data_IF_496342909218
#
_entry.id   IF_496342909218
#
_cell.length_a   1.000
_cell.length_b   1.000
_cell.length_c   1.000
_cell.angle_alpha   90.00
_cell.angle_beta   90.00
_cell.angle_gamma   90.00
#
_symmetry.space_group_name_H-M   'P 1'
#
loop_
_entity.id
_entity.type
_entity.pdbx_description
1 polymer ?
#
# COMPACT_ATOMS: atom_id res chain seq x y z
N UNK A 1 21.56 -10.48 -3.95
CA UNK A 1 20.12 -9.71 -3.88
C UNK A 1 19.97 -8.11 -4.75
N UNK A 2 18.88 -8.01 -5.38
CA UNK A 2 19.07 -6.84 -6.06
C UNK A 2 18.96 -5.34 -5.02
N UNK A 3 19.06 -4.13 -5.12
CA UNK A 3 19.25 -3.28 -5.07
C UNK A 3 18.88 -1.88 -5.87
N UNK A 4 17.90 -1.18 -5.11
CA UNK A 4 17.77 0.33 -5.93
C UNK A 4 18.61 1.30 -5.65
N UNK A 5 19.75 1.45 -5.69
CA UNK A 5 20.37 2.55 -4.73
C UNK A 5 19.90 4.19 -5.44
N UNK A 6 19.54 4.53 -6.60
CA UNK A 6 19.70 5.43 -7.23
C UNK A 6 17.93 6.11 -7.78
N UNK A 7 17.49 7.21 -7.50
CA UNK A 7 16.29 7.18 -7.77
C UNK A 7 15.98 6.67 -9.47
N UNK A 8 16.48 7.00 -10.18
CA UNK A 8 16.44 6.28 -11.45
C UNK A 8 16.15 4.84 -11.83
N UNK A 9 16.81 3.73 -11.05
CA UNK A 9 16.71 2.31 -10.75
C UNK A 9 15.18 2.03 -9.87
N UNK A 10 14.62 3.19 -8.72
CA UNK A 10 13.60 2.72 -8.07
C UNK A 10 12.65 3.13 -9.03
N UNK A 11 12.59 4.48 -10.36
CA UNK A 11 11.89 4.76 -10.96
C UNK A 11 11.50 3.51 -12.18
N UNK A 12 12.67 2.87 -12.56
CA UNK A 12 12.47 1.43 -13.33
C UNK A 12 12.04 0.51 -12.66
N UNK A 13 12.41 0.45 -11.61
CA UNK A 13 11.73 -1.02 -10.74
C UNK A 13 10.20 -1.03 -10.68
N UNK A 14 9.92 0.45 -10.46
CA UNK A 14 8.39 0.98 -10.50
C UNK A 14 7.63 0.22 -12.10
N UNK A 15 8.46 0.75 -12.63
CA UNK A 15 8.03 1.00 -14.54
C UNK A 15 8.07 -0.53 -14.54
N UNK A 16 8.67 -1.46 -14.36
CA UNK A 16 9.10 -2.56 -14.82
C UNK A 16 7.89 -3.77 -13.81
N UNK A 17 7.50 -3.44 -12.68
CA UNK A 17 6.17 -3.95 -11.89
C UNK A 17 4.88 -3.65 -12.63
N UNK A 18 4.86 -2.13 -12.97
CA UNK A 18 3.64 -1.48 -13.27
C UNK A 18 3.30 -2.49 -14.84
N UNK A 19 4.43 -2.60 -15.21
CA UNK A 19 4.23 -3.44 -16.47
C UNK A 19 3.79 -4.42 -16.94
N UNK A 20 4.61 -4.98 -15.64
CA UNK A 20 4.03 -6.78 -15.99
C UNK A 20 2.85 -7.07 -14.85
N UNK A 21 2.19 -6.12 -14.33
CA UNK A 21 1.04 -6.02 -13.59
C UNK A 21 -0.14 -5.92 -14.76
N UNK A 22 -1.13 -7.39 -15.24
CA UNK A 22 -1.53 -6.53 -16.37
C UNK A 22 -3.18 -6.06 -15.80
N UNK A 23 -3.55 -5.35 -16.40
CA UNK A 23 -4.91 -4.42 -15.89
C UNK A 23 -4.71 -3.10 -14.63
N UNK A 24 -2.90 -3.03 -14.80
CA UNK A 24 -2.78 -2.07 -13.52
C UNK A 24 -3.72 -0.35 -14.08
N UNK A 25 -4.11 0.02 -13.15
CA UNK A 25 -4.10 1.19 -13.30
C UNK A 25 -3.66 1.76 -11.57
N UNK A 26 -3.34 3.17 -11.40
CA UNK A 26 -2.43 4.11 -10.55
C UNK A 26 -4.32 4.17 -9.30
N UNK A 27 -3.93 3.98 -8.32
CA UNK A 27 -4.87 4.42 -7.55
C UNK A 27 -5.12 6.03 -7.63
N UNK A 28 -5.72 6.56 -7.29
CA UNK A 28 -6.42 7.98 -6.77
C UNK A 28 -5.69 7.91 -5.28
N UNK A 29 -6.04 6.93 -4.38
CA UNK A 29 -5.36 7.03 -2.78
C UNK A 29 -5.38 5.32 -2.58
N UNK A 30 -3.92 4.96 -1.95
CA UNK A 30 -4.08 3.66 -1.21
C UNK A 30 -3.61 3.75 0.72
N UNK A 31 -3.87 2.83 0.92
CA UNK A 31 -3.37 2.54 2.48
C UNK A 31 -3.30 0.94 2.93
N UNK A 32 -2.52 0.98 4.07
CA UNK A 32 -2.84 -0.32 4.72
C UNK A 32 -3.08 -0.20 6.02
N UNK A 33 -4.80 -0.59 6.39
CA UNK A 33 -5.27 -0.31 6.88
C UNK A 33 -5.61 -1.08 8.48
N UNK A 34 -6.02 -1.05 9.64
CA UNK A 34 -5.92 -1.86 10.71
C UNK A 34 -7.50 -2.23 11.62
N UNK A 35 -7.90 -2.99 10.97
CA UNK A 35 -9.33 -3.13 11.79
C UNK A 35 -9.29 -3.91 13.07
N UNK A 36 -9.98 -3.49 14.28
CA UNK A 36 -10.30 -3.69 15.52
C UNK A 36 -11.50 -2.88 15.56
N UNK A 37 -12.35 -4.05 16.40
CA UNK A 37 -13.90 -3.76 16.57
C UNK A 37 -14.91 -3.39 15.81
N UNK A 38 -14.47 -3.71 14.49
CA UNK A 38 -15.14 -3.54 13.34
C UNK A 38 -15.10 -2.11 12.89
N UNK A 39 -13.80 -1.12 13.37
CA UNK A 39 -13.34 0.03 12.93
C UNK A 39 -11.86 -0.43 11.92
N UNK A 40 -12.15 0.70 11.41
CA UNK A 40 -10.31 0.73 10.47
C UNK A 40 -10.00 2.15 10.68
N UNK A 41 -8.43 1.89 11.09
CA UNK A 41 -7.91 2.75 11.41
C UNK A 41 -6.84 2.95 10.25
N UNK A 42 -6.61 3.67 9.79
CA UNK A 42 -4.97 4.40 9.06
C UNK A 42 -3.70 5.17 9.79
N UNK A 43 -2.41 4.45 9.73
CA UNK A 43 -1.67 5.24 10.32
C UNK A 43 -0.93 6.24 9.24
N UNK A 44 -0.84 5.64 7.77
CA UNK A 44 -0.55 6.56 6.69
C UNK A 44 -1.33 6.18 5.90
N UNK A 45 -1.82 7.12 5.11
CA UNK A 45 -2.46 6.85 4.12
C UNK A 45 -1.84 7.94 2.80
N UNK A 46 -1.99 7.75 1.44
CA UNK A 46 -1.46 7.84 0.46
C UNK A 46 -2.16 8.65 -0.92
N UNK A 47 -2.30 10.35 -1.49
CA UNK A 47 -3.23 10.28 -1.99
C UNK A 47 -2.46 11.45 -3.00
N UNK A 48 -2.42 11.05 -4.61
CA UNK A 48 -2.05 10.91 -5.71
C UNK A 48 -0.69 11.38 -5.79
N UNK A 49 0.13 10.05 -5.67
CA UNK A 49 1.42 9.71 -5.81
C UNK A 49 1.77 8.13 -4.61
N UNK A 50 3.21 8.26 -4.32
CA UNK A 50 3.44 7.13 -3.59
C UNK A 50 3.41 5.66 -4.73
N UNK A 51 3.65 5.57 -5.98
CA UNK A 51 2.75 4.28 -6.52
C UNK A 51 3.86 3.27 -6.46
N UNK A 52 4.85 3.07 -6.20
CA UNK A 52 5.95 2.09 -6.00
C UNK A 52 5.46 1.43 -4.95
N UNK A 53 4.93 1.96 -3.84
CA UNK A 53 4.35 0.98 -2.71
C UNK A 53 2.87 0.45 -3.14
N UNK A 54 2.70 1.22 -4.26
CA UNK A 54 1.14 0.95 -4.17
C UNK A 54 0.74 -0.48 -5.55
N UNK A 55 1.78 -0.60 -6.16
CA UNK A 55 2.22 -1.54 -7.16
C UNK A 55 2.31 -2.79 -6.47
N UNK A 56 3.04 -2.66 -5.50
CA UNK A 56 4.08 -3.48 -4.72
C UNK A 56 2.73 -4.38 -3.90
N UNK A 57 1.59 -3.15 -3.15
CA UNK A 57 0.80 -3.67 -2.25
C UNK A 57 -0.21 -4.42 -3.08
N UNK A 58 -0.44 -3.65 -4.41
CA UNK A 58 -1.55 -4.46 -5.53
C UNK A 58 -1.13 -6.07 -6.08
N UNK A 59 0.15 -5.84 -5.99
CA UNK A 59 0.87 -7.25 -6.29
C UNK A 59 0.38 -8.55 -5.75
N UNK A 60 0.57 -7.86 -4.38
CA UNK A 60 0.41 -8.87 -3.31
C UNK A 60 -1.03 -8.92 -2.79
N UNK A 61 -1.78 -8.81 -3.22
CA UNK A 61 -3.54 -8.77 -2.70
C UNK A 61 -4.39 -8.95 -4.56
N UNK A 62 -3.87 -9.31 -5.40
CA UNK A 62 -4.01 -8.97 -6.79
C UNK A 62 -5.27 -7.79 -6.89
N UNK A 63 -4.87 -6.64 -7.18
CA UNK A 63 -5.61 -5.43 -6.87
C UNK A 63 -5.40 -5.22 -8.42
N UNK A 64 -6.08 -4.56 -9.55
CA UNK A 64 -5.28 -4.45 -10.75
C UNK A 64 -5.77 -2.67 -10.95
N UNK A 65 -7.07 -2.62 -10.80
CA UNK A 65 -7.42 -1.06 -10.48
C UNK A 65 -9.25 -0.89 -10.34
N UNK A 66 -9.74 0.21 -9.93
CA UNK A 66 -10.70 0.48 -9.45
C UNK A 66 -10.81 1.01 -8.09
N UNK A 67 -11.97 1.03 -7.68
CA UNK A 67 -11.89 1.11 -6.23
C UNK A 67 -12.51 -0.11 -5.37
N UNK A 68 -11.04 -0.88 -4.42
CA UNK A 68 -11.10 -2.14 -3.71
C UNK A 68 -10.68 -2.74 -2.51
N UNK A 69 -11.42 -3.26 -2.01
CA UNK A 69 -10.52 -3.08 -0.56
C UNK A 69 -10.05 -5.19 -0.19
N UNK A 70 -9.63 -5.75 0.15
CA UNK A 70 -8.82 -6.70 0.34
C UNK A 70 -8.33 -6.96 1.95
N UNK A 71 -9.11 -7.63 2.96
CA UNK A 71 -8.34 -8.92 3.82
C UNK A 71 -6.82 -8.77 3.23
N UNK A 72 -6.36 -8.38 3.93
CA UNK A 72 -4.59 -8.49 4.09
C UNK A 72 -3.69 -9.49 4.92
N UNK A 73 -3.71 -10.47 4.80
CA UNK A 73 -2.83 -11.26 5.45
C UNK A 73 -1.56 -10.82 6.32
N UNK A 74 -0.98 -11.63 7.49
CA UNK A 74 0.18 -11.30 7.88
C UNK A 74 1.27 -11.43 6.58
N UNK A 75 1.65 -12.95 6.17
CA UNK A 75 2.15 -12.82 5.28
C UNK A 75 2.37 -12.74 3.91
N UNK A 76 1.30 -11.69 3.35
CA UNK A 76 1.18 -10.81 2.10
C UNK A 76 1.49 -9.78 2.29
N UNK A 77 1.46 -8.87 4.14
CA UNK A 77 2.49 -7.55 4.09
C UNK A 77 3.81 -7.75 4.65
N UNK A 78 4.44 -8.88 4.82
CA UNK A 78 5.70 -9.49 5.06
C UNK A 78 6.33 -9.54 3.74
N UNK A 79 5.08 -10.01 2.78
CA UNK A 79 6.13 -10.09 1.17
C UNK A 79 5.71 -9.22 0.28
N UNK A 80 5.56 -7.99 0.88
CA UNK A 80 4.88 -6.93 0.56
C UNK A 80 6.35 -6.07 0.83
N UNK A 81 6.81 -5.71 1.93
CA UNK A 81 7.61 -5.69 2.55
C UNK A 81 8.49 -5.88 1.77
N UNK A 82 9.20 -7.07 1.89
CA UNK A 82 10.48 -7.66 1.44
C UNK A 82 10.52 -7.51 -0.08
N UNK A 83 9.25 -7.11 -0.98
CA UNK A 83 9.58 -6.82 -2.13
C UNK A 83 9.99 -5.56 -2.23
N UNK A 84 9.62 -4.44 -1.55
CA UNK A 84 10.02 -2.57 -1.38
C UNK A 84 11.14 -3.00 -0.99
N UNK A 85 11.96 -3.35 0.00
CA UNK A 85 13.10 -3.31 0.65
C UNK A 85 14.19 -2.88 -0.17
N UNK A 86 14.55 -3.49 -1.11
CA UNK A 86 15.32 -3.14 -2.22
C UNK A 86 15.58 -1.72 -2.06
N UNK A 87 14.36 -1.15 -1.87
CA UNK A 87 14.16 1.05 -2.39
C UNK A 87 15.32 1.19 -0.90
N UNK A 88 15.24 0.72 0.29
CA UNK A 88 16.04 1.27 0.81
C UNK A 88 17.74 1.75 0.44
N UNK A 89 18.71 1.19 -0.34
CA UNK A 89 19.33 1.00 -0.81
C UNK A 89 19.83 2.91 -0.75
N UNK A 90 18.44 3.38 -1.91
CA UNK A 90 18.34 4.70 -2.47
C UNK A 90 18.40 5.54 -0.94
N UNK A 91 19.21 6.40 -0.56
CA UNK A 91 19.13 7.48 0.91
C UNK A 91 18.17 8.55 0.58
N UNK A 92 18.43 8.85 -1.20
CA UNK A 92 17.90 10.11 -1.57
C UNK A 92 16.06 10.19 -1.28
N UNK A 93 16.30 9.17 -1.11
CA UNK A 93 14.03 9.18 -0.93
C UNK A 93 13.98 8.66 0.41
N UNK A 94 12.87 8.86 1.57
CA UNK A 94 11.88 8.26 2.27
C UNK A 94 11.42 7.30 1.83
N UNK A 95 11.34 6.15 2.68
CA UNK A 95 10.51 4.93 2.48
C UNK A 95 9.53 5.09 3.46
N UNK A 96 8.47 5.40 3.63
CA UNK A 96 7.33 6.01 4.95
C UNK A 96 6.72 4.61 4.79
N UNK A 97 6.06 4.21 3.64
CA UNK A 97 5.11 2.96 3.77
C UNK A 97 5.64 2.25 3.96
N UNK A 98 7.39 1.46 3.51
CA UNK A 98 7.81 0.33 3.78
C UNK A 98 8.41 0.61 5.57
N UNK A 99 8.52 1.68 6.28
CA UNK A 99 8.91 2.33 7.75
C UNK A 99 7.23 1.51 8.27
N UNK A 100 6.14 2.22 7.82
CA UNK A 100 5.12 1.80 8.47
C UNK A 100 4.52 0.98 8.49
N UNK A 101 4.52 -0.29 6.94
CA UNK A 101 4.55 -1.78 7.14
C UNK A 101 4.86 -2.43 8.06
N UNK A 102 6.45 -2.22 8.71
CA UNK A 102 7.22 -2.63 9.53
C UNK A 102 6.69 -2.62 11.02
N UNK A 103 5.94 -1.31 11.03
CA UNK A 103 5.79 -0.58 12.60
C UNK A 103 4.10 -2.00 12.62
N UNK A 104 3.09 -1.67 11.45
CA UNK A 104 2.25 -2.44 11.42
C UNK A 104 2.21 -4.21 11.94
N UNK A 105 3.09 -4.53 11.45
CA UNK A 105 3.64 -5.99 11.06
C UNK A 105 3.90 -6.34 12.76
N UNK A 106 4.67 -5.41 13.76
CA UNK A 106 4.64 -5.31 15.16
C UNK A 106 3.86 -5.21 16.21
N UNK A 107 3.22 -4.10 15.65
CA UNK A 107 1.71 -3.49 16.30
C UNK A 107 0.64 -4.56 16.44
N UNK A 108 0.68 -5.55 15.61
CA UNK A 108 -0.73 -6.06 15.58
C UNK A 108 -0.43 -7.42 15.90
N UNK A 109 0.92 -7.93 16.33
CA UNK A 109 1.39 -8.74 16.47
C UNK A 109 1.18 -8.28 17.88
N UNK A 110 1.49 -7.47 18.72
CA UNK A 110 1.46 -7.25 20.02
C UNK A 110 0.10 -7.00 20.55
N UNK A 111 -0.57 -5.87 19.69
CA UNK A 111 -2.07 -5.63 19.82
C UNK A 111 -3.28 -6.15 19.46
N UNK A 112 -2.73 -7.16 18.64
CA UNK A 112 -3.67 -7.74 17.69
C UNK A 112 -4.64 -7.21 16.67
N UNK A 113 -5.81 -7.52 15.92
CA UNK A 113 -5.97 -6.33 14.41
C UNK A 113 -6.10 -7.40 13.47
N UNK A 114 -6.78 -6.83 12.52
CA UNK A 114 -6.40 -7.68 10.84
C UNK A 114 -5.93 -6.83 9.93
N UNK A 115 -4.85 -6.52 9.01
CA UNK A 115 -5.11 -5.87 7.98
C UNK A 115 -5.77 -5.98 6.82
N UNK A 116 -5.94 -4.54 6.37
CA UNK A 116 -6.49 -4.47 4.95
C UNK A 116 -5.98 -3.58 4.55
N UNK A 117 -5.93 -3.86 2.92
CA UNK A 117 -5.37 -3.15 1.84
C UNK A 117 -6.54 -2.30 1.10
N UNK A 118 -6.73 -1.26 1.34
CA UNK A 118 -7.64 -1.05 0.24
C UNK A 118 -7.07 0.77 -0.55
N UNK A 119 -7.68 0.08 -1.68
CA UNK A 119 -7.38 1.05 -3.09
C UNK A 119 -8.68 1.68 -3.72
N UNK A 120 -8.49 3.24 -3.81
CA UNK A 120 -9.08 4.15 -4.57
C UNK A 120 -8.97 4.45 -5.55
N UNK A 121 -9.90 3.91 -6.92
CA UNK A 121 -9.45 4.39 -7.72
C UNK A 121 -10.15 6.05 -8.69
N UNK A 122 -11.10 6.26 -7.95
CA UNK A 122 -11.76 7.99 -8.27
C UNK A 122 -12.36 7.75 -6.71
N UNK A 123 -11.63 9.61 -6.70
CA UNK A 123 -12.44 9.87 -5.41
C UNK A 123 -13.87 10.41 -5.08
N UNK A 124 -14.34 10.78 -6.62
CA UNK A 124 -15.39 10.58 -6.73
C UNK A 124 -16.58 10.19 -6.33
N UNK A 125 -16.08 8.97 -6.73
CA UNK A 125 -17.02 7.57 -7.08
C UNK A 125 -17.72 7.69 -5.55
N UNK A 126 -18.83 6.60 -5.31
CA UNK A 126 -19.25 6.18 -3.81
C UNK A 126 -18.41 5.33 -3.20
N UNK A 127 -18.27 5.27 -2.50
CA UNK A 127 -17.25 4.74 -1.41
C UNK A 127 -18.72 2.93 -1.47
N UNK A 128 -17.42 2.00 -1.62
CA UNK A 128 -17.71 0.37 -2.07
C UNK A 128 -17.85 0.03 -0.58
N UNK A 129 -17.34 -0.10 0.73
CA UNK A 129 -17.14 -0.11 1.89
C UNK A 129 -17.19 0.43 2.88
N UNK A 130 -16.75 0.07 4.29
CA UNK A 130 -15.97 0.76 5.70
C UNK A 130 -14.76 1.40 5.54
N UNK A 131 -13.99 0.11 4.89
CA UNK A 131 -12.97 0.24 4.90
C UNK A 131 -11.92 1.65 4.05
N UNK A 132 -13.25 1.73 2.59
CA UNK A 132 -12.95 2.66 1.98
C UNK A 132 -13.39 3.67 2.35
N UNK A 133 -15.02 4.09 3.16
CA UNK A 133 -15.14 5.43 3.08
C UNK A 133 -14.44 5.77 4.49
N UNK A 134 -13.58 4.80 5.42
CA UNK A 134 -12.61 5.61 6.54
C UNK A 134 -11.24 5.61 5.76
N UNK A 135 -11.03 5.25 4.84
CA UNK A 135 -9.83 5.76 3.90
C UNK A 135 -10.11 7.13 3.12
N UNK A 136 -11.22 7.74 2.56
CA UNK A 136 -11.57 8.95 2.24
C UNK A 136 -11.95 9.85 2.55
N UNK A 137 -12.16 9.45 4.40
CA UNK A 137 -12.40 10.71 5.39
C UNK A 137 -11.01 10.95 5.58
N UNK A 138 -9.89 9.62 5.41
CA UNK A 138 -8.39 10.03 6.02
C UNK A 138 -7.75 11.00 5.47
N UNK A 139 -8.07 11.06 3.73
CA UNK A 139 -7.33 11.83 2.72
C UNK A 139 -7.84 12.93 2.66
N UNK A 140 -8.96 13.10 3.10
CA UNK A 140 -9.91 14.51 2.77
C UNK A 140 -8.99 15.27 4.36
N UNK A 141 -8.43 15.16 4.94
CA UNK A 141 -8.25 16.40 6.21
C UNK A 141 -6.63 16.47 5.88
#
# INVERSE_FOLDING_TARGET
MEQWATKEEIIAARERMEASHPGWERPAAFAVGVVRDGETSFGLTNAGGNYFPAIVLARAVGHASGTATYPLSRGQLETAVAELSPAEACTEFRHPNLVHWRELLDEVADRGGQFVAVFVGDLDDPPVDEHDRALRAAVSN
#
